data_IF_630327247270
#
_entry.id   IF_630327247270
#
_cell.length_a   1.000
_cell.length_b   1.000
_cell.length_c   1.000
_cell.angle_alpha   90.00
_cell.angle_beta   90.00
_cell.angle_gamma   90.00
#
_symmetry.space_group_name_H-M   'P 1'
#
loop_
_entity.id
_entity.type
_entity.pdbx_description
1 polymer ?
#
# COMPACT_ATOMS: atom_id res chain seq x y z
N UNK A 1 3.01 -9.77 -30.10
CA UNK A 1 1.59 -9.85 -29.39
C UNK A 1 1.61 -10.12 -28.27
N UNK A 2 2.48 -9.40 -27.02
CA UNK A 2 2.24 -10.04 -25.53
C UNK A 2 1.08 -9.24 -25.36
N UNK A 3 -0.02 -9.78 -25.35
CA UNK A 3 -1.24 -9.17 -24.36
C UNK A 3 -1.00 -7.92 -23.39
N UNK A 4 -2.07 -7.07 -23.06
CA UNK A 4 -2.13 -5.93 -21.51
C UNK A 4 -2.99 -6.45 -20.97
N UNK A 5 -2.00 -7.68 -20.01
CA UNK A 5 -3.31 -7.95 -18.74
C UNK A 5 -3.07 -6.74 -17.44
N UNK A 6 -4.08 -6.40 -17.17
CA UNK A 6 -3.95 -5.23 -15.84
C UNK A 6 -4.79 -6.38 -14.90
N UNK A 7 -4.57 -6.03 -13.34
CA UNK A 7 -5.39 -6.18 -12.27
C UNK A 7 -5.66 -5.24 -11.37
N UNK A 8 -6.51 -5.21 -10.95
CA UNK A 8 -7.72 -3.86 -10.34
C UNK A 8 -8.40 -4.25 -9.35
N UNK A 9 -7.62 -4.05 -7.87
CA UNK A 9 -8.44 -4.72 -6.98
C UNK A 9 -10.23 -4.31 -7.08
N UNK A 10 -10.84 -5.20 -6.33
CA UNK A 10 -12.30 -4.56 -6.84
C UNK A 10 -12.74 -3.15 -5.41
N UNK A 11 -12.00 -2.95 -4.29
CA UNK A 11 -12.32 -1.96 -3.40
C UNK A 11 -11.61 -0.61 -4.06
N UNK A 12 -11.00 -0.86 -5.31
CA UNK A 12 -10.49 0.89 -6.15
C UNK A 12 -11.80 0.70 -6.96
N UNK A 13 -12.42 0.23 -7.16
CA UNK A 13 -13.68 -0.02 -8.60
C UNK A 13 -14.74 1.22 -7.69
N UNK A 14 -15.24 2.47 -7.98
CA UNK A 14 -16.16 3.00 -7.86
C UNK A 14 -17.79 2.17 -7.74
N UNK A 15 -18.08 2.51 -6.98
CA UNK A 15 -19.50 1.98 -6.74
C UNK A 15 -20.70 2.31 -7.06
N UNK A 16 -21.59 2.20 -8.35
CA UNK A 16 -22.48 3.42 -9.39
C UNK A 16 -23.68 2.31 -9.67
N UNK A 17 -25.06 3.41 -9.71
CA UNK A 17 -25.95 2.45 -9.62
C UNK A 17 -26.10 1.69 -11.40
N UNK A 18 -27.44 1.13 -11.32
CA UNK A 18 -27.92 0.40 -12.79
C UNK A 18 -27.52 1.48 -14.12
N UNK A 19 -27.46 2.09 -14.49
CA UNK A 19 -28.30 3.75 -15.05
C UNK A 19 -27.12 4.23 -15.10
N UNK A 20 -26.05 4.21 -15.13
CA UNK A 20 -24.47 4.86 -15.30
C UNK A 20 -23.94 4.32 -16.21
N UNK A 21 -22.90 5.27 -16.96
CA UNK A 21 -21.80 5.04 -18.23
C UNK A 21 -20.57 3.92 -17.43
N UNK A 22 -20.77 4.05 -15.93
CA UNK A 22 -19.39 3.71 -15.27
C UNK A 22 -18.29 4.53 -15.28
N UNK A 23 -17.24 4.05 -14.91
CA UNK A 23 -15.70 4.33 -14.94
C UNK A 23 -14.72 3.56 -15.17
N UNK A 24 -13.93 4.35 -16.12
CA UNK A 24 -12.87 4.09 -16.80
C UNK A 24 -11.54 3.27 -16.13
N UNK A 25 -11.76 1.63 -16.30
CA UNK A 25 -10.61 1.55 -15.11
C UNK A 25 -9.68 1.44 -16.30
N UNK A 26 -8.97 1.21 -17.31
CA UNK A 26 -7.71 1.49 -18.25
C UNK A 26 -7.77 2.02 -19.66
N UNK A 27 -6.79 2.75 -20.13
CA UNK A 27 -7.09 3.30 -21.35
C UNK A 27 -6.35 2.35 -22.16
N UNK A 28 -7.16 1.74 -23.21
CA UNK A 28 -6.36 1.57 -24.24
C UNK A 28 -5.76 2.68 -25.56
N UNK A 29 -4.63 2.20 -26.09
CA UNK A 29 -4.44 2.40 -27.33
C UNK A 29 -5.57 2.58 -28.28
N UNK A 30 -5.67 3.00 -29.56
CA UNK A 30 -6.50 3.44 -30.96
C UNK A 30 -6.74 2.29 -31.72
N UNK A 31 -5.72 1.18 -31.91
CA UNK A 31 -6.07 0.32 -32.28
C UNK A 31 -6.17 -1.24 -31.27
N UNK A 32 -6.04 -0.93 -30.02
CA UNK A 32 -6.23 -1.83 -29.19
C UNK A 32 -7.70 -1.88 -28.77
N UNK A 33 -7.99 -3.51 -28.34
CA UNK A 33 -9.21 -3.93 -27.87
C UNK A 33 -10.06 -4.43 -26.66
N UNK A 34 -10.73 -4.31 -25.40
CA UNK A 34 -10.58 -5.31 -24.53
C UNK A 34 -10.96 -6.60 -25.23
N UNK A 35 -10.30 -8.09 -24.98
CA UNK A 35 -10.84 -9.06 -25.16
C UNK A 35 -11.44 -9.70 -24.55
N UNK A 36 -11.40 -9.42 -23.09
CA UNK A 36 -11.90 -10.62 -22.16
C UNK A 36 -11.68 -10.05 -20.54
N UNK A 37 -12.17 -10.38 -19.62
CA UNK A 37 -12.34 -10.00 -18.31
C UNK A 37 -12.73 -11.14 -17.75
N UNK A 38 -12.16 -11.36 -16.39
CA UNK A 38 -11.79 -12.60 -15.81
C UNK A 38 -11.86 -11.94 -13.70
N UNK A 39 -12.36 -12.87 -13.25
CA UNK A 39 -12.59 -12.02 -11.92
C UNK A 39 -10.88 -13.38 -11.35
N UNK A 40 -10.03 -12.84 -10.58
CA UNK A 40 -9.14 -13.13 -10.21
C UNK A 40 -9.60 -13.89 -8.74
N UNK A 41 -9.32 -14.71 -8.00
CA UNK A 41 -10.11 -15.01 -6.56
C UNK A 41 -9.04 -15.23 -6.18
N UNK A 42 -8.14 -14.49 -5.18
CA UNK A 42 -7.14 -13.85 -4.16
C UNK A 42 -7.32 -15.21 -2.90
N UNK A 43 -5.94 -15.69 -3.02
CA UNK A 43 -6.18 -17.00 -1.67
C UNK A 43 -6.77 -16.07 -0.50
N UNK A 44 -7.50 -17.17 0.35
CA UNK A 44 -7.61 -15.82 1.51
C UNK A 44 -6.26 -16.65 2.39
N UNK A 45 -6.12 -15.48 3.20
CA UNK A 45 -5.03 -15.58 3.86
C UNK A 45 -5.80 -15.85 5.35
N UNK A 46 -5.88 -17.22 5.25
CA UNK A 46 -6.11 -17.73 7.00
C UNK A 46 -4.92 -17.14 8.01
N UNK A 47 -5.56 -16.20 8.75
CA UNK A 47 -4.42 -15.68 10.00
C UNK A 47 -3.81 -16.93 10.57
N UNK A 48 -2.59 -17.27 10.35
CA UNK A 48 -2.26 -18.53 11.01
C UNK A 48 -1.33 -19.44 9.74
N UNK A 49 -1.29 -18.89 8.52
CA UNK A 49 -0.84 -19.45 7.35
C UNK A 49 0.09 -18.73 6.98
N UNK A 50 1.48 -18.58 7.30
CA UNK A 50 2.88 -18.16 6.00
C UNK A 50 2.84 -18.75 4.61
N UNK A 51 2.29 -17.57 4.27
CA UNK A 51 2.60 -18.15 2.54
C UNK A 51 3.47 -17.86 2.55
N UNK A 52 5.06 -18.68 2.30
CA UNK A 52 6.01 -18.40 1.22
C UNK A 52 5.68 -18.27 0.07
N UNK A 53 5.34 -16.89 -0.02
CA UNK A 53 5.71 -16.18 -1.48
C UNK A 53 6.60 -15.39 -1.44
N UNK A 54 7.49 -15.54 -2.71
CA UNK A 54 8.89 -14.73 -3.33
C UNK A 54 8.47 -13.09 -3.46
N UNK A 55 8.91 -12.04 -2.64
CA UNK A 55 8.86 -10.77 -2.75
C UNK A 55 8.90 -10.16 -4.30
N UNK A 56 7.53 -10.14 -4.99
CA UNK A 56 7.72 -9.09 -6.57
C UNK A 56 7.68 -7.77 -5.82
N UNK A 57 8.97 -7.33 -6.05
CA UNK A 57 9.45 -6.09 -5.73
C UNK A 57 9.10 -4.98 -6.67
N UNK A 58 7.89 -4.37 -5.48
CA UNK A 58 7.31 -3.14 -6.44
C UNK A 58 7.91 -2.15 -6.99
N UNK A 59 7.74 -2.02 -8.23
CA UNK A 59 8.40 -0.83 -8.57
C UNK A 59 8.21 0.70 -8.46
N UNK A 60 9.08 1.34 -7.51
CA UNK A 60 9.42 2.30 -6.73
C UNK A 60 9.72 3.14 -7.90
N UNK A 61 9.04 4.07 -8.86
CA UNK A 61 9.48 5.32 -9.98
C UNK A 61 9.94 6.10 -8.38
N UNK A 62 10.95 5.99 -8.67
CA UNK A 62 11.56 7.50 -8.06
C UNK A 62 11.67 8.35 -9.03
N UNK A 63 10.77 9.48 -7.65
CA UNK A 63 10.04 10.74 -7.85
C UNK A 63 10.20 11.59 -6.26
N UNK A 64 10.72 12.13 -5.76
CA UNK A 64 10.93 13.41 -5.10
C UNK A 64 10.09 12.99 -3.64
N UNK A 65 10.90 12.94 -2.33
CA UNK A 65 11.32 13.99 -1.33
C UNK A 65 12.97 14.33 -1.43
N UNK A 66 13.71 15.06 -1.66
CA UNK A 66 14.24 15.69 -1.02
C UNK A 66 13.93 16.25 0.47
N UNK A 67 14.11 16.04 1.79
CA UNK A 67 13.56 17.05 2.83
C UNK A 67 14.88 15.82 3.70
N UNK A 68 15.75 16.77 4.11
CA UNK A 68 16.61 16.27 4.64
C UNK A 68 16.34 15.96 6.31
N UNK A 69 17.33 14.96 6.57
CA UNK A 69 17.37 14.05 7.43
C UNK A 69 18.60 14.96 8.52
N UNK A 70 18.67 15.52 9.31
CA UNK A 70 19.92 15.81 10.33
C UNK A 70 20.05 14.83 11.30
N UNK A 71 20.82 13.93 11.19
CA UNK A 71 21.21 13.34 12.05
C UNK A 71 22.73 14.00 12.59
N UNK A 72 22.56 13.99 14.36
CA UNK A 72 23.47 13.80 15.13
C UNK A 72 23.32 14.16 16.29
N UNK A 73 23.31 13.65 17.39
CA UNK A 73 23.51 14.44 18.68
C UNK A 73 23.23 13.72 19.97
N UNK A 74 23.72 12.67 20.15
CA UNK A 74 23.48 11.84 21.98
C UNK A 74 23.20 13.22 22.85
N UNK A 75 22.62 12.59 23.49
CA UNK A 75 22.95 12.68 25.13
C UNK A 75 21.43 12.43 26.26
N UNK A 76 21.02 11.48 26.74
CA UNK A 76 20.88 11.82 28.59
C UNK A 76 21.12 10.06 28.81
N UNK A 77 21.73 10.24 30.05
CA UNK A 77 22.53 9.27 30.76
C UNK A 77 21.01 9.40 31.66
N UNK A 78 20.70 7.96 31.80
CA UNK A 78 19.82 7.88 32.83
C UNK A 78 20.72 7.36 34.03
N UNK A 79 20.53 8.79 35.05
CA UNK A 79 20.72 8.16 36.27
C UNK A 79 19.73 7.96 37.04
N UNK A 80 19.48 6.67 37.80
CA UNK A 80 18.07 6.43 38.72
C UNK A 80 18.80 6.59 40.40
N UNK A 81 18.12 7.52 40.87
CA UNK A 81 18.26 7.09 42.49
C UNK A 81 17.28 8.66 43.20
N UNK A 82 16.86 8.85 44.07
CA UNK A 82 15.83 7.69 44.83
C UNK A 82 15.05 9.08 45.90
N UNK A 83 13.81 7.99 45.70
CA UNK A 83 13.00 8.90 47.23
C UNK A 83 12.89 10.39 47.79
N UNK A 84 10.85 10.27 47.87
CA UNK A 84 11.06 11.19 49.26
C UNK A 84 10.79 13.13 49.04
N UNK A 85 9.43 13.37 48.90
CA UNK A 85 8.27 14.09 49.29
C UNK A 85 7.27 14.44 49.09
N UNK A 86 6.34 14.29 49.97
CA UNK A 86 4.85 15.18 49.23
C UNK A 86 4.69 15.70 49.83
N UNK A 87 4.50 17.21 48.91
CA UNK A 87 4.13 18.56 49.74
C UNK A 87 2.18 18.25 50.25
N UNK A 88 2.45 18.26 51.52
CA UNK A 88 1.23 18.74 52.58
C UNK A 88 0.38 19.75 52.42
N UNK A 89 -0.13 20.52 51.73
CA UNK A 89 -1.14 21.45 52.43
C UNK A 89 -1.76 22.38 51.19
#
# INVERSE_FOLDING_TARGET
DQGTLVRTRVGEVSSLGRNTQGVTLIKLASDEKLVGLERVQEPSLVEGEELEGEEVVDGLVAGVIDAGVEDAGEDLQADAAADDDEPQN
#
